data_IF_466272145320
#
_entry.id   IF_466272145320
#
_cell.length_a   1.000
_cell.length_b   1.000
_cell.length_c   1.000
_cell.angle_alpha   90.00
_cell.angle_beta   90.00
_cell.angle_gamma   90.00
#
_symmetry.space_group_name_H-M   'P 1'
#
loop_
_entity.id
_entity.type
_entity.pdbx_description
1 polymer ?
#
# COMPACT_ATOMS: atom_id res chain seq x y z
N UNK A 1 5.82 -14.98 3.33
CA UNK A 1 5.14 -16.45 2.53
C UNK A 1 3.78 -16.20 2.56
N UNK A 2 3.76 -16.08 1.47
CA UNK A 2 2.13 -16.04 0.86
C UNK A 2 1.54 -17.36 0.39
N UNK A 3 0.20 -16.75 1.16
CA UNK A 3 -0.51 -18.62 2.11
C UNK A 3 -1.64 -18.66 1.02
N UNK A 4 -2.17 -20.12 0.43
CA UNK A 4 -3.06 -20.17 -0.34
C UNK A 4 -3.99 -19.31 -0.28
N UNK A 5 -4.71 -18.40 -1.36
CA UNK A 5 -6.20 -17.64 -1.23
C UNK A 5 -7.46 -18.12 -0.83
N UNK A 6 -7.58 -19.80 -1.78
CA UNK A 6 -8.54 -20.56 -1.26
C UNK A 6 -8.17 -21.58 -0.37
N UNK A 7 -8.83 -21.83 0.99
CA UNK A 7 -9.25 -22.92 1.50
C UNK A 7 -10.07 -23.85 1.72
N UNK A 8 -10.42 -25.52 1.90
CA UNK A 8 -11.49 -25.99 1.87
C UNK A 8 -12.23 -25.78 3.36
N UNK A 9 -13.12 -25.03 3.34
CA UNK A 9 -13.97 -25.21 4.23
C UNK A 9 -14.40 -26.85 4.91
N UNK A 10 -13.89 -26.97 6.23
CA UNK A 10 -14.11 -27.99 6.99
C UNK A 10 -15.57 -28.64 7.42
N UNK A 11 -16.51 -27.51 7.33
CA UNK A 11 -17.60 -27.64 7.61
C UNK A 11 -18.90 -27.98 6.29
N UNK A 12 -18.41 -27.62 5.10
CA UNK A 12 -18.89 -27.93 4.14
C UNK A 12 -18.29 -28.51 2.97
N UNK A 13 -16.85 -28.79 2.94
CA UNK A 13 -15.68 -29.27 1.71
C UNK A 13 -15.78 -28.76 0.89
N UNK A 14 -16.22 -27.30 0.75
CA UNK A 14 -16.30 -26.62 -0.73
C UNK A 14 -14.87 -25.79 -0.61
N UNK A 15 -14.89 -25.12 -1.36
CA UNK A 15 -13.54 -24.45 -1.42
C UNK A 15 -14.01 -22.84 -1.09
N UNK A 16 -13.23 -22.26 -0.52
CA UNK A 16 -13.86 -20.90 0.24
C UNK A 16 -12.63 -19.87 0.66
N UNK A 17 -12.38 -18.91 0.29
CA UNK A 17 -11.96 -17.08 0.34
C UNK A 17 -11.26 -17.70 1.71
N UNK A 18 -10.05 -17.58 2.07
CA UNK A 18 -9.34 -17.83 3.10
C UNK A 18 -9.77 -16.50 4.18
N UNK A 19 -10.19 -16.78 5.49
CA UNK A 19 -10.15 -15.85 6.20
C UNK A 19 -8.77 -14.88 6.74
N UNK A 20 -8.89 -13.41 7.15
CA UNK A 20 -7.61 -12.96 7.20
C UNK A 20 -7.05 -13.48 8.67
N UNK A 21 -5.69 -13.41 8.89
CA UNK A 21 -5.15 -14.14 10.14
C UNK A 21 -5.99 -12.99 11.57
N UNK A 22 -6.28 -13.81 12.35
CA UNK A 22 -6.17 -12.63 13.76
C UNK A 22 -5.12 -12.05 14.01
N UNK A 23 -4.96 -10.72 14.58
CA UNK A 23 -4.21 -10.47 15.29
C UNK A 23 -3.13 -9.14 14.41
N UNK A 24 -1.96 -8.54 14.69
CA UNK A 24 -1.42 -7.82 14.14
C UNK A 24 -0.28 -7.93 12.85
N UNK A 25 -0.07 -8.15 11.77
CA UNK A 25 0.70 -8.83 11.11
C UNK A 25 2.27 -7.50 10.96
N UNK A 26 3.35 -8.37 11.21
CA UNK A 26 4.59 -7.83 11.06
C UNK A 26 4.62 -7.16 9.50
N UNK A 27 4.88 -5.72 9.58
CA UNK A 27 5.30 -5.07 8.28
C UNK A 27 6.73 -5.33 7.98
N UNK A 28 6.51 -5.92 7.10
CA UNK A 28 7.84 -6.30 6.34
C UNK A 28 8.11 -5.58 4.89
N UNK A 29 8.07 -4.00 4.20
CA UNK A 29 8.14 -4.18 3.13
C UNK A 29 8.71 -2.39 3.34
N UNK A 30 8.42 -1.62 1.69
CA UNK A 30 9.17 -0.40 2.21
C UNK A 30 7.91 0.42 2.01
N UNK A 31 7.64 1.30 3.36
CA UNK A 31 7.21 2.48 3.88
C UNK A 31 6.10 3.11 2.60
N UNK A 32 6.78 3.73 1.41
CA UNK A 32 6.61 4.39 0.55
C UNK A 32 5.63 3.88 -0.33
N UNK A 33 5.75 2.24 -0.93
CA UNK A 33 4.94 1.60 -1.44
C UNK A 33 3.66 0.91 -1.33
N UNK A 34 3.63 1.08 0.03
CA UNK A 34 2.70 0.01 0.64
C UNK A 34 1.26 0.44 0.92
N UNK A 35 0.19 -0.46 0.80
CA UNK A 35 -0.78 0.18 1.17
C UNK A 35 -1.42 0.72 2.81
N UNK A 36 -2.32 1.43 2.55
CA UNK A 36 -3.04 2.12 4.14
C UNK A 36 -3.40 0.91 5.21
N UNK A 37 -3.72 -0.47 4.53
CA UNK A 37 -4.22 -1.82 4.86
C UNK A 37 -2.43 -2.72 5.60
N UNK A 38 -1.72 -2.23 5.10
CA UNK A 38 -0.01 -2.75 5.24
C UNK A 38 0.08 -1.85 6.48
N UNK A 39 0.03 -0.69 6.56
CA UNK A 39 0.36 0.31 7.80
C UNK A 39 -0.24 -0.08 8.75
N UNK A 40 -1.41 -0.16 8.60
CA UNK A 40 -2.70 -0.86 10.18
C UNK A 40 -2.25 -2.08 10.37
N UNK A 41 -1.36 -2.95 9.54
CA UNK A 41 -0.99 -4.38 10.39
C UNK A 41 -2.04 -5.21 9.82
N UNK A 42 -2.99 -5.11 9.19
CA UNK A 42 -3.90 -5.90 8.58
C UNK A 42 -2.99 -7.05 7.36
N UNK A 43 -3.86 -8.19 8.04
CA UNK A 43 -3.12 -9.30 6.64
C UNK A 43 -2.92 -8.94 5.13
N UNK A 44 -2.16 -8.95 4.57
CA UNK A 44 -1.88 -8.61 3.50
C UNK A 44 -2.37 -9.67 2.91
N UNK A 45 -3.42 -8.78 1.56
CA UNK A 45 -3.55 -9.76 0.84
C UNK A 45 -3.14 -9.06 -1.24
N UNK A 46 -3.59 -9.97 -2.58
CA UNK A 46 -3.18 -9.61 -3.83
C UNK A 46 -3.66 -7.91 -4.09
N UNK A 47 -4.71 -7.67 -3.28
CA UNK A 47 -4.99 -6.24 -3.31
C UNK A 47 -3.41 -4.88 -3.15
N UNK A 48 -2.74 -5.76 -2.25
CA UNK A 48 -1.98 -4.36 -1.18
C UNK A 48 -0.79 -4.78 -2.13
N UNK A 49 -0.77 -5.73 -2.88
CA UNK A 49 0.02 -5.74 -4.41
C UNK A 49 0.05 -4.76 -5.43
N UNK A 50 -1.42 -4.68 -5.75
CA UNK A 50 -2.12 -3.29 -6.75
C UNK A 50 -1.54 -2.29 -6.29
N UNK A 51 -1.93 -1.83 -4.88
CA UNK A 51 -1.74 -0.44 -4.50
C UNK A 51 0.33 -0.23 -4.40
N UNK A 52 0.96 -1.15 -4.20
CA UNK A 52 2.22 -1.01 -4.40
C UNK A 52 2.71 -1.19 -5.95
N UNK A 53 2.45 -1.81 -6.98
CA UNK A 53 2.20 -2.05 -8.27
C UNK A 53 1.85 -0.43 -8.74
N UNK A 54 0.60 0.12 -8.29
CA UNK A 54 0.22 1.56 -8.83
C UNK A 54 1.47 2.61 -8.17
N UNK A 55 2.04 2.47 -6.88
CA UNK A 55 2.51 3.83 -6.05
C UNK A 55 4.05 4.03 -6.80
N UNK A 56 4.41 2.43 -7.48
CA UNK A 56 5.58 2.70 -8.15
C UNK A 56 5.30 3.09 -9.59
N UNK A 57 4.04 3.10 -10.38
CA UNK A 57 3.94 3.68 -11.83
C UNK A 57 3.50 4.93 -11.86
N UNK A 58 2.71 5.56 -10.38
CA UNK A 58 2.84 6.67 -10.36
C UNK A 58 3.96 7.65 -10.15
N UNK A 59 5.18 7.18 -9.41
CA UNK A 59 6.40 7.21 -9.33
C UNK A 59 7.30 7.38 -10.62
N UNK A 60 7.15 6.53 -11.29
CA UNK A 60 7.96 6.64 -12.63
C UNK A 60 7.45 7.59 -13.82
N UNK A 61 5.78 7.79 -13.16
CA UNK A 61 5.54 9.17 -14.61
C UNK A 61 5.42 10.25 -13.96
N UNK A 62 5.22 10.72 -12.33
CA UNK A 62 5.24 12.10 -12.12
C UNK A 62 5.89 12.25 -10.98
N UNK A 63 6.56 11.38 -10.29
CA UNK A 63 6.87 10.86 -8.59
C UNK A 63 5.33 11.16 -7.71
N UNK A 64 5.72 10.45 -6.78
CA UNK A 64 4.97 10.56 -5.21
C UNK A 64 4.91 11.61 -4.19
N UNK A 65 3.70 12.03 -3.82
CA UNK A 65 3.98 13.42 -3.00
C UNK A 65 4.74 13.11 -1.33
N UNK A 66 5.25 11.95 -1.16
CA UNK A 66 5.63 11.76 -0.18
C UNK A 66 6.80 10.80 -0.47
N UNK A 67 7.70 11.03 -1.22
CA UNK A 67 9.00 10.88 -2.47
C UNK A 67 10.51 11.11 -1.01
N UNK A 68 10.13 11.61 -0.69
CA UNK A 68 11.16 12.56 0.20
C UNK A 68 11.32 11.87 2.02
N UNK A 69 9.81 11.41 2.21
CA UNK A 69 9.74 10.88 3.49
C UNK A 69 10.48 9.75 3.98
N UNK A 70 10.93 9.70 4.83
CA UNK A 70 11.41 7.98 5.55
C UNK A 70 10.73 7.68 6.66
N UNK A 71 9.88 8.54 7.20
CA UNK A 71 9.29 8.00 8.36
C UNK A 71 7.87 7.33 8.16
N UNK A 72 7.89 6.00 8.61
CA UNK A 72 6.20 5.64 8.39
C UNK A 72 5.36 5.70 8.41
N UNK A 73 5.05 6.74 9.67
CA UNK A 73 4.04 7.10 10.54
C UNK A 73 3.45 8.68 9.61
N UNK A 74 4.70 9.43 9.06
CA UNK A 74 4.57 10.50 8.56
C UNK A 74 3.99 10.32 6.97
N UNK A 75 4.55 9.09 6.39
CA UNK A 75 3.90 8.47 5.58
C UNK A 75 2.85 8.08 5.23
N UNK A 76 2.16 7.23 6.57
CA UNK A 76 0.92 6.60 7.05
C UNK A 76 -0.32 7.94 7.03
N UNK A 77 0.61 9.37 7.37
CA UNK A 77 -0.77 10.40 7.42
C UNK A 77 -0.66 11.41 5.96
N UNK A 78 0.16 11.33 5.73
CA UNK A 78 0.11 11.67 3.84
C UNK A 78 -0.85 10.39 3.29
N UNK A 79 -0.44 9.45 3.28
CA UNK A 79 -1.68 8.43 2.73
C UNK A 79 -2.76 8.61 2.98
N UNK A 80 -2.76 8.96 3.86
CA UNK A 80 -4.75 9.33 4.33
C UNK A 80 -5.76 9.94 3.78
N UNK A 81 -4.85 11.36 3.88
CA UNK A 81 -4.84 12.80 3.33
C UNK A 81 -4.98 12.84 2.07
N UNK A 82 -4.05 12.13 1.43
CA UNK A 82 -4.26 12.23 -0.15
C UNK A 82 -5.52 11.65 -1.04
N UNK A 83 -5.80 12.76 -1.56
CA UNK A 83 -7.04 12.24 -2.58
C UNK A 83 -6.01 11.38 -3.77
N UNK A 84 -6.80 10.97 -4.87
CA UNK A 84 -6.98 9.99 -5.94
C UNK A 84 -6.57 11.31 -7.03
N UNK A 85 -7.22 12.32 -6.60
CA UNK A 85 -6.86 13.38 -7.68
C UNK A 85 -5.26 14.06 -7.82
N UNK A 86 -4.92 14.47 -6.31
CA UNK A 86 -3.98 14.88 -6.06
C UNK A 86 -2.86 13.98 -6.06
N UNK A 87 -2.91 12.54 -5.71
CA UNK A 87 -2.07 11.26 -6.30
C UNK A 87 -1.77 11.22 -7.66
N UNK A 88 -2.84 11.72 -8.87
CA UNK A 88 -2.77 11.74 -10.20
C UNK A 88 -2.06 12.89 -10.75
N UNK A 89 -2.15 13.93 -10.14
CA UNK A 89 -2.01 15.78 -10.14
C UNK A 89 -0.79 15.86 -11.06
N UNK A 90 -0.41 15.62 -12.40
CA UNK A 90 0.47 16.00 -13.44
C UNK A 90 0.51 17.16 -13.03
N UNK A 91 1.15 18.15 -12.80
CA UNK A 91 1.96 19.12 -12.57
C UNK A 91 1.72 20.20 -11.07
N UNK A 92 2.44 19.27 -10.04
CA UNK A 92 1.55 19.09 -8.92
C UNK A 92 3.05 19.06 -7.71
N UNK A 93 4.12 19.16 -8.61
CA UNK A 93 5.45 19.75 -7.72
C UNK A 93 6.72 19.77 -8.47
N UNK A 94 6.34 20.94 -9.33
CA UNK A 94 8.01 21.63 -9.58
C UNK A 94 9.03 22.48 -8.68
N UNK A 95 8.42 22.47 -7.42
CA UNK A 95 8.63 23.24 -5.77
C UNK A 95 9.73 22.23 -4.95
N UNK A 96 10.09 21.02 -5.43
CA UNK A 96 11.21 19.39 -4.96
C UNK A 96 12.16 19.65 -5.72
N UNK A 97 12.00 19.78 -7.39
CA UNK A 97 13.15 20.02 -8.36
C UNK A 97 14.05 20.91 -8.50
N UNK A 98 13.87 21.98 -8.20
CA UNK A 98 15.24 22.56 -7.98
C UNK A 98 15.18 24.01 -6.25
N UNK A 99 15.73 22.93 -5.62
CA UNK A 99 16.52 23.73 -4.38
C UNK A 99 17.35 23.27 -4.81
N UNK A 100 18.44 23.88 -5.11
CA UNK A 100 20.12 24.34 -4.63
C UNK A 100 20.45 26.12 -4.47
#
# INVERSE_FOLDING_TARGET
MARSFVAKDEATGKLAIRKPREGDQLFRGTPRYCSLNTHYRKEQGRVDDLWAWLHMLVELHIGLPWNRIADEKVILAWKEKCSKEELFRVGGCYSCFFED
#
